data_IF_482308881281
#
_entry.id   IF_482308881281
#
_cell.length_a   1.000
_cell.length_b   1.000
_cell.length_c   1.000
_cell.angle_alpha   90.00
_cell.angle_beta   90.00
_cell.angle_gamma   90.00
#
_symmetry.space_group_name_H-M   'P 1'
#
loop_
_entity.id
_entity.type
_entity.pdbx_description
1 polymer ?
#
# COMPACT_ATOMS: atom_id res chain seq x y z
N UNK A 1 -6.06 -38.89 -3.17
CA UNK A 1 -5.61 -38.07 -1.96
C UNK A 1 -4.53 -37.84 -2.11
N UNK A 2 -4.35 -37.10 -3.27
CA UNK A 2 -2.80 -36.33 -2.91
C UNK A 2 -2.58 -34.94 -1.85
N UNK A 3 -2.00 -35.00 -1.15
CA UNK A 3 -1.60 -34.82 0.12
C UNK A 3 -0.25 -33.22 -0.70
N UNK A 4 -1.72 -32.23 -0.18
CA UNK A 4 -0.90 -30.69 -1.11
C UNK A 4 -0.16 -30.36 0.25
N UNK A 5 0.79 -30.86 0.07
CA UNK A 5 1.62 -29.75 1.10
C UNK A 5 1.58 -28.25 0.30
N UNK A 6 0.61 -27.77 1.42
CA UNK A 6 0.79 -26.06 1.66
C UNK A 6 2.30 -25.79 1.55
N UNK A 7 2.82 -25.01 0.91
CA UNK A 7 3.87 -24.14 1.21
C UNK A 7 3.75 -23.12 2.23
N UNK A 8 4.26 -23.22 3.40
CA UNK A 8 3.89 -22.14 5.00
C UNK A 8 3.27 -20.78 4.02
N UNK A 9 3.12 -20.04 4.58
CA UNK A 9 3.42 -18.17 4.23
C UNK A 9 4.37 -17.66 4.13
N UNK A 10 4.82 -16.55 2.93
CA UNK A 10 6.10 -16.35 3.16
C UNK A 10 6.79 -15.90 3.77
N UNK A 11 5.84 -14.82 4.73
CA UNK A 11 5.90 -14.81 6.01
C UNK A 11 6.87 -15.57 7.68
N UNK A 12 5.93 -16.90 7.24
CA UNK A 12 6.66 -17.96 8.10
C UNK A 12 8.16 -18.29 8.20
N UNK A 13 8.21 -18.37 6.30
CA UNK A 13 9.54 -18.63 6.06
C UNK A 13 10.45 -17.62 6.93
N UNK A 14 9.94 -16.08 6.57
CA UNK A 14 11.09 -15.01 6.55
C UNK A 14 11.49 -15.21 8.46
N UNK A 15 10.37 -15.30 9.44
CA UNK A 15 10.96 -15.84 10.56
C UNK A 15 11.44 -16.53 11.29
N UNK A 16 11.71 -17.53 10.25
CA UNK A 16 12.60 -18.89 10.70
C UNK A 16 14.15 -19.22 10.15
N UNK A 17 14.71 -17.80 9.27
CA UNK A 17 15.85 -18.07 8.61
C UNK A 17 16.66 -17.14 9.39
N UNK A 18 17.62 -17.41 9.89
CA UNK A 18 19.10 -16.71 10.98
C UNK A 18 18.98 -15.57 10.13
N UNK A 19 18.70 -15.08 10.72
CA UNK A 19 19.10 -12.94 10.15
C UNK A 19 20.70 -12.41 10.74
N UNK A 20 21.22 -13.85 11.20
CA UNK A 20 22.82 -13.17 12.12
C UNK A 20 23.74 -14.07 11.59
N UNK A 21 24.38 -13.13 11.11
CA UNK A 21 25.89 -13.36 10.16
C UNK A 21 26.99 -13.27 11.59
N UNK A 22 26.79 -12.54 12.08
CA UNK A 22 27.54 -12.92 14.18
C UNK A 22 26.72 -12.09 14.99
N UNK A 23 27.37 -11.95 16.04
CA UNK A 23 26.38 -11.45 17.23
C UNK A 23 26.02 -9.82 17.23
N UNK A 24 27.12 -9.49 16.26
CA UNK A 24 26.89 -8.13 16.08
C UNK A 24 26.20 -7.42 14.93
N UNK A 25 26.01 -7.89 14.31
CA UNK A 25 25.80 -7.88 12.47
C UNK A 25 24.48 -8.48 12.35
N UNK A 26 23.07 -7.70 12.60
CA UNK A 26 22.11 -8.59 12.08
C UNK A 26 21.66 -8.48 10.64
N UNK A 27 21.25 -8.93 9.56
CA UNK A 27 21.19 -8.24 8.30
C UNK A 27 19.41 -8.89 7.84
N UNK A 28 19.07 -8.05 7.42
CA UNK A 28 17.62 -8.30 6.56
C UNK A 28 17.27 -9.26 5.62
N UNK A 29 17.01 -10.49 5.76
CA UNK A 29 16.94 -11.63 5.01
C UNK A 29 16.61 -10.95 3.53
N UNK A 30 15.45 -10.51 3.35
CA UNK A 30 15.13 -10.32 1.90
C UNK A 30 16.00 -9.35 1.27
N UNK A 31 16.26 -8.37 2.00
CA UNK A 31 17.47 -7.21 1.31
C UNK A 31 18.69 -7.50 0.99
N UNK A 32 19.17 -8.07 1.95
CA UNK A 32 20.67 -8.49 1.63
C UNK A 32 21.21 -9.37 0.96
N UNK A 33 22.16 -9.20 -0.04
CA UNK A 33 23.10 -9.63 -0.98
C UNK A 33 23.87 -10.87 0.05
N UNK A 34 24.03 -11.98 0.49
CA UNK A 34 24.14 -12.82 0.94
C UNK A 34 25.82 -13.35 0.40
N UNK A 35 26.19 -13.10 -0.90
CA UNK A 35 26.90 -13.66 -1.23
C UNK A 35 28.67 -12.65 -0.68
N UNK A 36 27.85 -11.37 -0.63
CA UNK A 36 28.64 -10.53 -1.01
C UNK A 36 29.05 -9.89 0.99
N UNK A 37 27.85 -10.23 1.96
CA UNK A 37 27.77 -9.57 2.97
C UNK A 37 28.40 -10.33 3.49
N UNK A 38 29.65 -9.25 4.74
CA UNK A 38 30.67 -10.29 6.10
C UNK A 38 29.96 -9.93 7.59
N UNK A 39 30.57 -10.31 8.60
CA UNK A 39 30.32 -10.50 9.58
C UNK A 39 30.39 -9.32 10.19
N UNK A 40 30.75 -8.19 9.48
CA UNK A 40 31.40 -6.51 10.17
C UNK A 40 30.15 -5.71 9.27
N UNK A 41 29.30 -6.12 8.39
CA UNK A 41 28.63 -5.36 7.53
C UNK A 41 27.75 -5.87 6.67
N UNK A 42 26.18 -5.65 6.50
CA UNK A 42 25.74 -6.34 5.36
C UNK A 42 25.41 -5.26 4.21
N UNK A 43 25.52 -5.92 3.36
CA UNK A 43 25.35 -5.87 1.83
C UNK A 43 24.45 -5.95 1.48
N UNK A 44 23.52 -4.81 1.15
CA UNK A 44 22.19 -4.99 0.53
C UNK A 44 21.80 -4.80 -1.06
N UNK A 45 21.01 -5.45 -1.42
CA UNK A 45 20.42 -5.78 -2.56
C UNK A 45 19.83 -4.02 -3.03
N UNK A 46 19.80 -4.21 -4.75
CA UNK A 46 19.91 -2.62 -5.22
C UNK A 46 18.31 -1.58 -4.60
N UNK A 47 17.46 -2.87 -4.25
CA UNK A 47 15.81 -2.02 -3.74
C UNK A 47 16.21 -1.73 -2.07
N UNK A 48 16.93 -2.32 -1.84
CA UNK A 48 16.98 -2.53 -0.04
C UNK A 48 18.19 -1.48 -0.03
N UNK A 49 18.10 -1.00 1.58
CA UNK A 49 19.17 0.49 2.09
C UNK A 49 18.92 0.05 3.55
N UNK A 50 19.75 1.12 4.25
CA UNK A 50 20.33 0.69 5.53
C UNK A 50 21.13 0.05 5.85
N UNK A 51 21.52 -0.09 7.06
CA UNK A 51 23.02 -0.14 7.86
C UNK A 51 22.31 -1.77 7.82
N UNK A 52 21.02 -2.20 8.14
CA UNK A 52 21.02 -3.88 8.31
C UNK A 52 20.23 -4.41 6.71
N UNK A 53 19.89 -3.72 5.75
CA UNK A 53 19.50 -3.78 4.78
C UNK A 53 17.94 -3.66 4.39
N UNK A 54 17.44 -3.31 5.54
CA UNK A 54 15.98 -3.84 5.93
C UNK A 54 14.56 -2.32 5.54
N UNK A 55 15.55 -1.11 5.26
CA UNK A 55 14.51 -0.25 4.21
C UNK A 55 14.32 -0.68 3.31
N UNK A 56 13.08 -0.07 2.12
CA UNK A 56 13.14 -0.46 1.17
C UNK A 56 12.83 0.58 0.74
N UNK A 57 13.84 0.75 -0.80
CA UNK A 57 13.46 1.64 -2.01
C UNK A 57 12.31 3.18 -1.75
N UNK A 58 11.13 2.22 -2.01
CA UNK A 58 9.97 3.43 -1.25
C UNK A 58 10.37 4.12 -0.08
N UNK A 59 10.56 3.47 0.96
CA UNK A 59 10.52 4.11 2.07
C UNK A 59 12.05 4.97 2.33
N UNK A 60 13.05 4.87 1.55
CA UNK A 60 14.35 5.14 1.48
C UNK A 60 14.41 6.55 0.75
N UNK A 61 14.12 6.30 -0.52
CA UNK A 61 13.44 7.84 -1.68
C UNK A 61 12.56 8.65 -1.07
N UNK A 62 11.55 8.11 -0.44
CA UNK A 62 10.38 8.70 0.17
C UNK A 62 10.44 9.55 1.48
N UNK A 63 11.50 9.10 2.08
CA UNK A 63 12.13 10.65 2.94
C UNK A 63 13.62 9.93 3.76
N UNK A 64 14.06 9.32 3.97
CA UNK A 64 14.94 8.97 4.49
C UNK A 64 16.90 9.08 3.59
N UNK A 65 16.15 9.24 2.12
CA UNK A 65 17.58 9.45 1.53
C UNK A 65 18.67 10.66 1.41
N UNK A 66 17.30 11.65 2.04
CA UNK A 66 18.25 12.96 2.87
C UNK A 66 18.53 13.40 3.78
N UNK A 67 18.23 12.18 4.80
CA UNK A 67 18.65 12.19 6.09
C UNK A 67 20.32 11.61 6.14
N UNK A 68 21.27 12.36 6.92
CA UNK A 68 22.58 11.44 7.12
C UNK A 68 22.06 10.06 7.68
N UNK A 69 22.84 9.25 7.11
CA UNK A 69 22.86 7.55 8.02
C UNK A 69 23.02 8.20 9.50
N UNK A 70 24.23 8.43 9.94
CA UNK A 70 24.30 8.78 11.46
C UNK A 70 23.33 9.56 12.49
N UNK A 71 22.06 10.58 11.66
CA UNK A 71 21.32 11.01 12.00
C UNK A 71 19.64 10.35 11.95
N UNK A 72 20.09 9.17 11.24
CA UNK A 72 18.79 7.94 11.16
C UNK A 72 18.48 7.21 12.24
N UNK A 73 17.63 7.54 12.83
CA UNK A 73 16.67 6.60 14.57
C UNK A 73 16.21 5.65 14.34
N UNK A 74 16.05 5.20 13.17
CA UNK A 74 15.69 3.88 12.69
C UNK A 74 16.00 2.52 13.01
N UNK A 75 15.75 1.77 14.33
CA UNK A 75 15.74 0.87 14.69
C UNK A 75 15.26 -0.65 14.48
N UNK A 76 15.42 -1.45 14.35
CA UNK A 76 14.81 -2.74 14.01
C UNK A 76 14.41 -2.79 15.40
N UNK A 77 12.93 -4.04 15.46
CA UNK A 77 12.29 -4.59 16.55
C UNK A 77 12.60 -5.39 16.90
N UNK A 78 12.52 -5.79 18.54
CA UNK A 78 12.99 -7.19 18.87
C UNK A 78 11.61 -7.70 18.40
N UNK A 79 10.23 -7.40 18.49
CA UNK A 79 8.92 -7.93 18.10
C UNK A 79 8.38 -7.10 17.41
N UNK A 80 7.91 -7.53 16.11
CA UNK A 80 7.06 -7.10 15.12
C UNK A 80 6.17 -6.51 15.76
N UNK A 81 5.22 -5.68 14.92
CA UNK A 81 4.58 -4.57 15.62
C UNK A 81 2.63 -5.48 14.94
N UNK A 82 1.60 -5.48 14.95
CA UNK A 82 0.56 -6.04 14.32
C UNK A 82 0.35 -4.71 13.28
N UNK A 83 -0.12 -5.00 12.54
CA UNK A 83 -0.66 -4.31 11.20
C UNK A 83 -2.27 -4.82 11.16
N UNK A 84 -2.67 -3.66 11.20
CA UNK A 84 -4.32 -4.10 11.34
C UNK A 84 -4.65 -2.72 10.07
N UNK A 85 -5.58 -3.15 9.08
CA UNK A 85 -5.68 -2.73 7.57
C UNK A 85 -7.45 -2.61 7.81
N UNK A 86 -7.84 -1.14 8.57
CA UNK A 86 -9.41 -0.86 7.55
C UNK A 86 -9.63 -0.58 5.89
N UNK A 87 -10.45 -1.26 5.75
CA UNK A 87 -10.67 -1.06 4.19
C UNK A 87 -12.09 -0.79 3.98
N UNK A 88 -12.47 0.46 3.51
CA UNK A 88 -13.60 1.16 3.09
C UNK A 88 -14.12 0.38 1.33
N UNK A 89 -14.91 -0.73 1.81
CA UNK A 89 -15.09 -0.76 0.41
C UNK A 89 -16.38 -0.31 -0.17
N UNK A 90 -16.38 0.06 -1.87
CA UNK A 90 -17.21 0.32 -2.57
C UNK A 90 -18.26 -0.47 -3.35
N UNK A 91 -17.41 -0.70 -4.47
CA UNK A 91 -17.89 -2.31 -5.42
C UNK A 91 -16.68 -3.03 -6.11
N UNK A 92 -15.73 -2.44 -5.87
CA UNK A 92 -14.35 -2.81 -6.40
C UNK A 92 -13.86 -4.45 -5.85
N UNK A 93 -14.74 -5.20 -5.95
CA UNK A 93 -15.02 -6.73 -5.69
C UNK A 93 -13.33 -7.08 -5.71
N UNK A 94 -12.89 -7.57 -7.16
CA UNK A 94 -11.70 -7.50 -7.86
C UNK A 94 -10.12 -6.84 -7.44
N UNK A 95 -10.13 -5.75 -7.20
CA UNK A 95 -9.53 -4.97 -5.99
C UNK A 95 -9.38 -4.91 -4.87
N UNK A 96 -10.31 -5.66 -3.86
CA UNK A 96 -10.58 -6.06 -2.88
C UNK A 96 -9.61 -7.58 -2.90
N UNK A 97 -10.04 -8.87 -3.68
CA UNK A 97 -9.20 -9.96 -3.81
C UNK A 97 -7.67 -9.68 -4.21
N UNK A 98 -7.93 -8.74 -4.92
CA UNK A 98 -5.98 -8.33 -5.07
C UNK A 98 -5.09 -7.87 -3.81
N UNK A 99 -6.39 -7.12 -2.97
CA UNK A 99 -5.85 -6.24 -1.88
C UNK A 99 -5.34 -7.31 -0.69
N UNK A 100 -6.54 -8.54 -0.36
CA UNK A 100 -6.37 -9.12 0.51
C UNK A 100 -4.63 -10.20 0.04
N UNK A 101 -5.25 -10.72 -0.89
CA UNK A 101 -3.83 -11.24 -1.57
C UNK A 101 -2.59 -10.84 -1.42
N UNK A 102 -2.48 -9.60 -1.90
CA UNK A 102 -1.15 -8.75 -2.02
C UNK A 102 -0.92 -8.46 -0.74
N UNK A 103 -1.50 -8.51 0.31
CA UNK A 103 -0.93 -7.70 1.43
C UNK A 103 -1.13 -9.16 2.88
N UNK A 104 -1.57 -10.34 2.62
CA UNK A 104 -2.09 -11.14 3.46
C UNK A 104 -1.22 -11.53 4.44
N UNK A 105 0.26 -11.55 3.38
CA UNK A 105 1.34 -12.39 4.47
C UNK A 105 1.73 -11.33 5.10
N UNK A 106 1.50 -9.54 5.16
CA UNK A 106 2.29 -8.84 6.23
C UNK A 106 1.38 -8.05 7.02
N UNK A 107 0.01 -8.14 6.63
CA UNK A 107 -1.15 -7.48 7.32
C UNK A 107 -1.59 -8.86 8.35
N UNK A 108 -2.04 -8.41 9.62
CA UNK A 108 -2.93 -9.35 10.59
C UNK A 108 -4.19 -9.25 11.14
N UNK A 109 -4.16 -8.09 10.40
CA UNK A 109 -6.19 -8.41 10.10
C UNK A 109 -6.76 -7.40 9.43
N UNK A 110 -7.49 -7.55 8.52
CA UNK A 110 -8.45 -6.92 7.72
C UNK A 110 -9.77 -6.32 8.59
N UNK A 111 -10.10 -4.96 8.35
CA UNK A 111 -11.52 -4.98 8.72
C UNK A 111 -11.96 -4.06 7.24
N UNK A 112 -13.05 -5.10 6.68
CA UNK A 112 -13.84 -4.90 5.83
C UNK A 112 -15.15 -3.86 5.85
N UNK A 113 -15.45 -2.47 5.77
CA UNK A 113 -16.80 -1.99 5.72
C UNK A 113 -17.37 -1.98 4.07
N UNK A 114 -18.45 -2.68 4.53
CA UNK A 114 -19.63 -2.63 3.53
C UNK A 114 -20.65 -1.34 3.79
N UNK A 115 -20.94 -0.18 2.97
CA UNK A 115 -22.22 0.58 3.15
C UNK A 115 -23.22 0.34 1.89
N UNK A 116 -24.14 0.11 2.46
CA UNK A 116 -25.71 0.89 1.41
C UNK A 116 -25.73 1.51 0.31
N UNK A 117 -24.48 2.18 1.00
CA UNK A 117 -24.37 3.57 0.03
C UNK A 117 -23.24 4.14 -0.87
N UNK A 118 -23.15 4.67 -1.77
CA UNK A 118 -21.57 4.72 -2.48
C UNK A 118 -20.94 6.43 -1.58
N UNK A 119 -19.56 6.19 -1.78
CA UNK A 119 -18.69 7.30 -1.16
C UNK A 119 -19.61 8.54 -1.54
N UNK A 120 -20.18 8.61 -2.47
CA UNK A 120 -20.95 9.92 -2.72
C UNK A 120 -22.57 9.99 -2.73
N UNK A 121 -22.80 9.15 -1.58
CA UNK A 121 -24.38 8.60 -1.07
C UNK A 121 -25.04 8.64 -1.70
N UNK A 122 -25.27 7.92 -3.11
CA UNK A 122 -26.02 7.16 -4.34
C UNK A 122 -26.32 5.73 -3.20
N UNK A 123 -27.26 4.95 -3.79
CA UNK A 123 -28.33 3.94 -2.96
C UNK A 123 -26.93 3.11 -4.07
N UNK A 124 -26.35 1.35 -2.89
CA UNK A 124 -25.54 0.36 -3.76
C UNK A 124 -26.26 -0.61 -3.19
N UNK A 125 -25.70 -1.73 -4.13
CA UNK A 125 -26.25 -2.61 -3.56
C UNK A 125 -25.71 -3.39 -2.93
N UNK A 126 -25.94 -4.27 -2.21
CA UNK A 126 -25.13 -4.64 -0.91
C UNK A 126 -24.88 -6.18 -1.34
N UNK A 127 -23.92 -7.28 -0.93
CA UNK A 127 -23.80 -8.19 -1.52
C UNK A 127 -22.12 -9.23 -1.54
N UNK A 128 -21.58 -8.22 -0.62
CA UNK A 128 -20.42 -8.44 0.00
C UNK A 128 -20.17 -9.46 1.06
N UNK A 129 -20.96 -9.17 2.08
CA UNK A 129 -21.25 -10.76 3.21
C UNK A 129 -21.47 -12.15 2.82
N UNK A 130 -22.87 -11.67 1.40
CA UNK A 130 -23.45 -13.03 1.21
C UNK A 130 -22.69 -14.04 0.37
N UNK A 131 -21.57 -13.24 -0.39
CA UNK A 131 -20.47 -13.99 -1.17
C UNK A 131 -19.04 -14.51 -0.10
N UNK A 132 -18.50 -14.00 0.86
CA UNK A 132 -17.87 -14.59 1.43
C UNK A 132 -17.95 -15.19 2.63
N UNK A 133 -19.39 -15.07 2.88
CA UNK A 133 -20.05 -16.37 4.09
C UNK A 133 -20.38 -17.54 3.01
N UNK A 134 -20.13 -17.19 1.49
CA UNK A 134 -20.56 -18.64 0.61
C UNK A 134 -18.95 -19.28 0.34
N UNK A 135 -17.97 -18.73 0.81
CA UNK A 135 -16.42 -19.17 0.46
C UNK A 135 -15.97 -18.53 -0.68
N UNK A 136 -16.25 -17.41 -0.86
CA UNK A 136 -15.44 -16.06 -1.81
C UNK A 136 -13.83 -15.89 -0.99
N UNK A 137 -12.93 -15.66 -1.40
CA UNK A 137 -11.86 -15.43 -0.49
C UNK A 137 -11.85 -16.57 0.25
N UNK A 138 -11.79 -17.60 0.71
CA UNK A 138 -12.04 -18.57 1.82
C UNK A 138 -10.29 -18.59 2.39
N UNK A 139 -9.48 -18.47 1.47
CA UNK A 139 -7.87 -18.74 1.91
C UNK A 139 -7.04 -17.14 3.05
N UNK A 140 -8.46 -16.07 2.69
CA UNK A 140 -8.09 -14.72 3.63
C UNK A 140 -8.85 -14.76 4.71
N UNK A 141 -9.74 -15.17 4.53
CA UNK A 141 -11.12 -15.10 6.01
C UNK A 141 -10.67 -15.23 7.45
N UNK A 142 -9.82 -16.11 7.94
CA UNK A 142 -8.91 -15.99 9.04
C UNK A 142 -8.51 -14.75 9.34
N UNK A 143 -8.12 -14.02 8.93
CA UNK A 143 -8.04 -12.30 8.91
C UNK A 143 -9.01 -11.31 8.85
N UNK A 144 -10.29 -12.10 8.72
CA UNK A 144 -10.87 -10.90 8.12
C UNK A 144 -12.02 -10.46 9.22
N UNK A 145 -12.22 -9.21 9.41
CA UNK A 145 -13.28 -8.99 9.90
C UNK A 145 -14.18 -8.20 9.27
N UNK A 146 -15.67 -7.93 9.33
CA UNK A 146 -16.38 -7.48 8.03
C UNK A 146 -17.33 -6.35 9.44
N UNK A 147 -17.71 -5.42 8.94
CA UNK A 147 -18.36 -4.38 9.55
C UNK A 147 -19.55 -3.95 8.21
N UNK A 148 -20.75 -3.56 8.91
CA UNK A 148 -21.52 -3.03 7.49
C UNK A 148 -22.37 -1.89 8.53
N UNK A 149 -22.21 -0.72 7.41
CA UNK A 149 -22.85 0.57 7.73
C UNK A 149 -23.88 0.95 6.66
N UNK A 150 -25.23 0.77 7.15
CA UNK A 150 -26.35 0.40 6.97
C UNK A 150 -27.28 1.83 6.45
N UNK A 151 -26.51 2.97 6.77
CA UNK A 151 -27.33 4.47 6.64
C UNK A 151 -26.13 6.02 6.05
N UNK A 152 -26.61 6.46 5.61
CA UNK A 152 -26.17 8.05 4.83
C UNK A 152 -27.09 9.13 5.51
N UNK A 153 -26.41 9.81 6.37
CA UNK A 153 -26.96 11.11 6.39
C UNK A 153 -27.37 12.33 5.15
N UNK A 154 -28.34 13.07 4.64
CA UNK A 154 -28.40 13.71 3.42
C UNK A 154 -27.74 14.64 3.72
N UNK A 155 -27.24 15.37 5.13
CA UNK A 155 -26.65 17.04 5.11
C UNK A 155 -24.80 16.60 5.00
N UNK A 156 -24.78 15.33 4.22
CA UNK A 156 -23.23 15.07 3.96
C UNK A 156 -23.27 15.14 2.52
N UNK A 157 -24.00 15.36 1.61
CA UNK A 157 -24.47 15.32 0.21
C UNK A 157 -23.62 16.61 -0.29
N UNK A 158 -23.71 18.08 0.78
CA UNK A 158 -23.18 18.61 0.49
C UNK A 158 -21.35 19.11 0.36
N UNK A 159 -20.78 18.18 1.04
CA UNK A 159 -18.87 17.36 1.80
C UNK A 159 -18.94 16.49 1.69
N UNK A 160 -18.19 16.26 0.75
CA UNK A 160 -17.31 14.78 0.51
C UNK A 160 -16.19 14.59 1.32
N UNK A 161 -15.49 15.41 2.22
CA UNK A 161 -15.05 15.31 3.35
C UNK A 161 -15.70 15.01 4.56
N UNK A 162 -16.72 15.30 5.01
CA UNK A 162 -17.73 14.65 5.83
C UNK A 162 -17.70 13.44 5.77
N UNK A 163 -18.56 12.96 4.62
CA UNK A 163 -17.90 11.65 4.31
C UNK A 163 -17.53 10.67 4.70
N UNK A 164 -16.26 11.06 3.91
CA UNK A 164 -14.81 10.46 4.17
C UNK A 164 -14.62 10.07 5.73
N UNK A 165 -14.59 11.61 6.37
CA UNK A 165 -14.10 11.83 7.73
C UNK A 165 -15.30 10.47 8.59
N UNK A 166 -16.91 10.69 8.15
CA UNK A 166 -18.08 9.89 9.28
C UNK A 166 -17.61 8.26 8.74
N UNK A 167 -17.23 7.51 7.21
CA UNK A 167 -17.05 6.40 7.31
C UNK A 167 -16.19 5.79 7.76
N UNK A 168 -14.34 6.25 7.68
CA UNK A 168 -13.42 6.52 8.82
C UNK A 168 -14.06 6.04 10.25
N UNK A 169 -14.56 7.09 10.15
CA UNK A 169 -15.00 7.13 12.15
C UNK A 169 -15.40 5.61 12.63
N UNK A 170 -16.52 5.50 11.37
CA UNK A 170 -17.59 4.30 11.48
C UNK A 170 -16.90 3.01 11.54
N UNK A 171 -16.20 2.68 10.60
CA UNK A 171 -15.13 1.66 10.60
C UNK A 171 -13.70 1.51 11.95
N UNK A 172 -13.56 2.51 12.04
CA UNK A 172 -12.93 2.44 12.94
C UNK A 172 -13.46 2.46 14.81
N UNK A 173 -14.37 3.10 14.99
CA UNK A 173 -15.13 2.49 16.09
C UNK A 173 -15.54 1.40 16.39
N UNK A 174 -16.40 0.61 15.67
CA UNK A 174 -16.91 -0.36 15.31
C UNK A 174 -16.03 -1.73 14.72
N UNK A 175 -15.11 -1.54 14.21
CA UNK A 175 -14.52 -2.74 13.72
C UNK A 175 -13.35 -2.83 14.94
N UNK A 176 -12.65 -1.95 15.21
CA UNK A 176 -11.36 -1.81 16.46
C UNK A 176 -11.74 -2.70 17.56
N UNK A 177 -13.24 -2.64 18.31
CA UNK A 177 -13.72 -3.58 18.90
C UNK A 177 -13.56 -5.03 18.79
N UNK A 178 -13.58 -5.65 17.33
CA UNK A 178 -14.25 -6.99 17.14
C UNK A 178 -12.50 -7.22 17.30
N UNK A 179 -11.15 -6.36 17.25
CA UNK A 179 -10.15 -7.47 17.74
C UNK A 179 -9.60 -7.64 19.43
N UNK A 180 -9.21 -8.98 19.55
CA UNK A 180 -8.56 -9.45 20.89
C UNK A 180 -7.18 -8.88 20.87
N UNK A 181 -6.92 -8.84 22.02
CA UNK A 181 -5.26 -8.86 22.36
C UNK A 181 -5.19 -7.35 21.95
N UNK A 182 -5.61 -6.60 21.75
CA UNK A 182 -4.66 -5.34 20.60
C UNK A 182 -3.30 -4.45 21.70
N UNK A 183 -2.28 -4.46 21.37
CA UNK A 183 -1.36 -4.22 22.12
C UNK A 183 -1.33 -1.92 21.47
N UNK A 184 -0.66 -1.27 22.28
CA UNK A 184 -0.16 -0.16 22.31
C UNK A 184 0.58 0.33 21.12
N UNK A 185 1.18 -0.62 20.20
CA UNK A 185 1.94 -0.23 19.78
C UNK A 185 1.52 -1.06 18.14
N UNK A 186 0.03 -1.78 17.96
CA UNK A 186 -0.44 -2.00 17.02
C UNK A 186 -0.78 -0.97 15.54
N UNK A 187 -0.60 -1.37 14.90
CA UNK A 187 -0.84 0.11 13.20
C UNK A 187 -1.94 -0.10 12.97
N UNK A 188 -2.46 0.59 13.03
CA UNK A 188 -3.88 0.70 12.47
C UNK A 188 -3.60 1.46 11.10
N UNK A 189 -4.21 1.25 9.78
CA UNK A 189 -3.92 1.67 8.38
C UNK A 189 -5.78 1.55 7.90
N UNK A 190 -5.57 2.86 7.42
CA UNK A 190 -6.87 3.09 6.61
C UNK A 190 -6.89 3.56 5.75
N UNK A 191 -7.48 2.87 4.66
CA UNK A 191 -7.37 2.71 3.27
C UNK A 191 -8.86 2.57 2.29
N UNK A 192 -9.10 3.31 1.02
CA UNK A 192 -10.12 2.43 0.12
C UNK A 192 -9.71 1.14 -0.32
N UNK A 193 -10.40 0.73 -0.64
CA UNK A 193 -10.06 -0.80 -1.06
C UNK A 193 -9.39 -0.92 -2.26
N UNK A 194 -9.31 0.06 -2.92
CA UNK A 194 -8.52 -0.03 -4.30
C UNK A 194 -7.00 1.15 -3.69
N UNK A 195 -6.51 1.13 -3.12
CA UNK A 195 -5.35 1.70 -2.76
C UNK A 195 -5.02 0.73 -1.88
N UNK A 196 -4.34 0.28 -3.03
CA UNK A 196 -2.76 -1.12 -2.57
C UNK A 196 -1.50 -0.38 -2.35
N UNK A 197 -1.42 -0.03 -0.95
CA UNK A 197 0.19 -0.29 -0.45
C UNK A 197 0.94 -1.47 -0.95
N UNK A 198 2.75 -0.72 -1.11
CA UNK A 198 3.42 -1.77 -1.49
C UNK A 198 3.85 -2.77 0.11
N UNK A 199 3.66 -4.11 -0.17
CA UNK A 199 3.91 -5.00 1.07
C UNK A 199 4.99 -4.89 1.48
N UNK A 200 6.08 -4.31 0.89
CA UNK A 200 7.58 -3.86 1.43
C UNK A 200 7.54 -2.87 2.43
N UNK A 201 6.65 -1.81 2.13
CA UNK A 201 7.01 -0.51 3.28
C UNK A 201 5.92 -1.39 4.27
N UNK A 202 4.94 -2.02 4.39
CA UNK A 202 4.32 -2.33 5.62
C UNK A 202 4.99 -3.45 6.33
N UNK A 203 5.89 -3.85 5.80
CA UNK A 203 6.86 -4.87 6.63
C UNK A 203 7.82 -4.17 7.23
N UNK A 204 8.35 -2.59 6.33
CA UNK A 204 9.07 -1.76 7.27
C UNK A 204 8.31 -1.35 8.28
N UNK A 205 7.44 -0.78 8.49
CA UNK A 205 6.56 -0.08 9.43
C UNK A 205 6.29 -1.40 10.27
N UNK A 206 6.36 -2.59 10.10
CA UNK A 206 5.87 -3.67 11.04
C UNK A 206 6.87 -3.99 11.79
N UNK A 207 8.55 -3.82 11.30
CA UNK A 207 9.54 -4.42 11.94
C UNK A 207 10.27 -3.06 12.59
N UNK A 208 10.44 -1.69 12.21
CA UNK A 208 11.02 -0.43 12.41
C UNK A 208 10.20 0.29 14.05
N UNK A 209 11.61 0.81 14.50
CA UNK A 209 11.08 1.76 15.51
C UNK A 209 11.74 3.29 14.55
N UNK A 210 11.40 4.67 15.06
CA UNK A 210 12.01 5.79 14.68
C UNK A 210 11.73 6.55 13.03
N UNK A 211 10.33 6.29 12.62
CA UNK A 211 9.59 7.10 12.04
C UNK A 211 8.61 7.82 12.63
N UNK A 212 8.67 9.09 12.14
CA UNK A 212 7.54 10.10 12.88
C UNK A 212 6.03 9.19 12.14
N UNK A 213 4.92 9.35 13.49
CA UNK A 213 3.21 9.52 13.41
C UNK A 213 2.99 11.37 12.71
N UNK A 214 1.70 10.83 12.39
CA UNK A 214 1.21 9.48 11.30
C UNK A 214 2.04 9.69 10.35
N UNK A 215 1.64 8.71 9.50
CA UNK A 215 2.54 8.46 8.51
C UNK A 215 1.60 8.75 7.50
N UNK A 216 2.18 9.26 6.01
CA UNK A 216 1.67 9.52 5.02
C UNK A 216 2.09 8.53 4.04
N UNK A 217 1.41 7.99 3.36
CA UNK A 217 1.08 7.10 2.33
C UNK A 217 1.72 8.12 0.86
N UNK A 218 2.15 7.72 -0.21
CA UNK A 218 2.14 8.56 -1.42
C UNK A 218 1.95 7.17 -2.90
N UNK A 219 0.62 7.52 -2.83
CA UNK A 219 0.21 6.60 -4.12
C UNK A 219 0.36 6.81 -5.46
N UNK A 220 1.02 5.90 -6.19
CA UNK A 220 0.93 5.86 -8.04
C UNK A 220 -0.61 5.65 -8.09
N UNK A 221 -1.27 6.82 -9.43
CA UNK A 221 -2.10 6.26 -10.08
C UNK A 221 -1.84 5.39 -11.28
N UNK A 222 -2.50 3.90 -11.15
CA UNK A 222 -2.15 2.92 -12.04
C UNK A 222 -3.63 3.11 -12.88
N UNK A 223 -3.86 3.28 -14.13
CA UNK A 223 -4.84 3.08 -15.25
C UNK A 223 -4.73 1.56 -15.51
N UNK A 224 -5.55 1.02 -15.40
CA UNK A 224 -5.72 -0.26 -16.15
C UNK A 224 -6.83 -0.59 -17.52
N UNK A 225 -6.91 -0.24 -18.17
CA UNK A 225 -7.61 -0.40 -19.51
C UNK A 225 -7.66 -0.97 -20.75
N UNK A 226 -8.50 -1.70 -20.75
CA UNK A 226 -8.69 -1.98 -22.12
C UNK A 226 -9.28 -1.55 -23.28
N UNK A 227 -8.43 -0.35 -24.07
CA UNK A 227 -8.47 -0.12 -25.46
C UNK A 227 -8.51 -0.30 -26.75
N UNK A 228 -10.19 -0.35 -26.77
CA UNK A 228 -10.38 -0.89 -27.76
C UNK A 228 -10.48 -0.29 -29.35
N UNK A 229 -10.00 -0.07 -30.21
CA UNK A 229 -9.45 0.59 -31.17
C UNK A 229 -10.67 0.05 -32.36
N UNK A 230 -12.03 0.77 -32.05
CA UNK A 230 -13.09 0.75 -33.39
C UNK A 230 -12.71 0.55 -34.64
N UNK A 231 -12.67 -0.72 -35.35
CA UNK A 231 -11.83 -1.23 -36.58
C UNK A 231 -12.53 -0.04 -37.65
N UNK A 232 -13.82 0.21 -37.49
CA UNK A 232 -14.89 0.41 -38.13
C UNK A 232 -14.95 2.41 -38.50
N UNK A 233 -14.24 3.18 -37.42
CA UNK A 233 -13.88 4.56 -37.64
C UNK A 233 -13.35 4.80 -39.04
N UNK A 234 -14.05 5.54 -39.69
CA UNK A 234 -13.25 5.77 -41.12
C UNK A 234 -12.32 7.16 -41.13
N UNK A 235 -12.57 7.47 -39.91
CA UNK A 235 -11.74 8.92 -39.82
C UNK A 235 -9.91 8.23 -39.84
N UNK A 236 -9.28 9.51 -39.84
CA UNK A 236 -7.49 9.00 -40.56
C UNK A 236 -7.29 8.60 -38.68
N UNK A 237 -6.68 7.57 -38.48
CA UNK A 237 -6.47 7.03 -37.06
C UNK A 237 -5.20 7.50 -36.77
N UNK A 238 -4.63 8.49 -36.03
CA UNK A 238 -3.57 9.07 -35.42
C UNK A 238 -4.39 8.69 -33.91
N UNK A 239 -3.68 8.00 -33.49
CA UNK A 239 -3.49 7.67 -31.84
C UNK A 239 -3.48 9.32 -31.56
N UNK A 240 -4.08 10.05 -30.40
CA UNK A 240 -3.91 11.16 -29.91
C UNK A 240 -2.93 11.26 -28.69
N UNK A 241 -1.87 10.91 -29.13
CA UNK A 241 -0.55 10.85 -28.41
C UNK A 241 -0.82 12.35 -27.06
N UNK A 242 -0.36 12.42 -26.10
CA UNK A 242 -0.49 13.43 -25.41
C UNK A 242 1.26 14.30 -26.14
N UNK A 243 1.03 15.85 -26.95
CA UNK A 243 2.18 15.98 -27.30
C UNK A 243 2.56 16.83 -26.70
N UNK A 244 3.66 16.71 -25.78
CA UNK A 244 4.32 17.57 -24.99
C UNK A 244 5.88 18.18 -25.58
N UNK A 245 6.07 19.91 -26.04
CA UNK A 245 7.07 19.99 -26.46
C UNK A 245 8.22 20.41 -25.47
N UNK A 246 9.43 19.33 -25.07
CA UNK A 246 10.07 19.19 -23.91
C UNK A 246 11.02 19.91 -24.21
N UNK A 247 11.67 20.60 -25.65
CA UNK A 247 12.77 20.79 -26.21
C UNK A 247 12.94 21.98 -27.05
N UNK A 248 14.02 22.52 -27.09
CA UNK A 248 14.21 23.70 -28.39
C UNK A 248 15.62 24.05 -28.36
N UNK A 249 16.20 23.84 -29.85
CA UNK A 249 17.38 23.97 -29.94
C UNK A 249 18.24 25.60 -28.89
N UNK A 250 19.26 25.58 -28.68
CA UNK A 250 19.55 27.31 -27.70
C UNK A 250 19.26 27.93 -28.73
N UNK A 251 19.52 27.89 -30.25
CA UNK A 251 19.39 29.30 -31.49
C UNK A 251 17.78 29.65 -31.30
N UNK A 252 16.57 28.85 -30.98
CA UNK A 252 15.25 29.08 -30.98
C UNK A 252 15.18 29.67 -29.41
N UNK A 253 15.53 29.21 -28.53
CA UNK A 253 15.46 29.72 -27.40
C UNK A 253 15.95 31.31 -27.29
N UNK A 254 16.94 31.49 -28.00
CA UNK A 254 17.60 33.26 -28.10
C UNK A 254 17.15 34.28 -28.78
N UNK A 255 16.33 32.97 -29.97
CA UNK A 255 15.81 34.09 -31.31
C UNK A 255 14.28 34.79 -30.71
N UNK A 256 13.86 34.01 -29.48
CA UNK A 256 12.26 34.51 -28.62
C UNK A 256 12.70 35.31 -27.49
N UNK A 257 13.97 34.71 -26.99
CA UNK A 257 14.59 35.67 -26.01
C UNK A 257 14.74 37.52 -26.60
N UNK A 258 15.91 37.78 -27.57
CA UNK A 258 15.82 38.62 -27.98
C UNK A 258 14.88 39.43 -28.70
N UNK A 259 13.68 38.73 -29.10
CA UNK A 259 12.26 39.24 -29.39
C UNK A 259 11.32 40.29 -28.79
N UNK A 260 12.00 40.33 -27.28
CA UNK A 260 10.79 41.05 -26.21
C UNK A 260 11.97 42.34 -25.19
N UNK A 261 12.85 42.46 -26.01
CA UNK A 261 13.63 43.63 -25.89
C UNK A 261 13.94 44.58 -26.96
N UNK A 262 12.37 44.58 -27.54
CA UNK A 262 12.75 45.59 -28.91
C UNK A 262 11.56 46.38 -29.66
N UNK A 263 10.60 46.96 -28.20
CA UNK A 263 9.77 47.89 -28.36
C UNK A 263 9.74 48.65 -27.09
#
# INVERSE_FOLDING_TARGET
>A
MSDGVESPPLFMMLMNLPWNISENVKCFIDGTNWKDTSSKKCICNDNYFGNDCGIPDAVWFGHYSSIPLGENELIRRKIPRRIIQGLLFNHEYELLELRLATNYDVVDAFIIQESNYTMIGEKKDIGLFDVISKGWMNQYQDKLLYVFLSFFLTEWDSNEWLVEDFNSNHLSLNGLPLLKNKRDDDLFLLFDADEVPNPSVLLFLKLYDGYSEPIKFNFRWNLYGFFWLNVQSTEPKTEKLVEIYTGCTLGMLVNVSIGTVGH
#
